data_IF_659956984626
#
_entry.id   IF_659956984626
#
_cell.length_a   1.000
_cell.length_b   1.000
_cell.length_c   1.000
_cell.angle_alpha   90.00
_cell.angle_beta   90.00
_cell.angle_gamma   90.00
#
_symmetry.space_group_name_H-M   'P 1'
#
loop_
_entity.id
_entity.type
_entity.pdbx_description
1 polymer ?
#
# COMPACT_ATOMS: atom_id res chain seq x y z
N UNK A 1 17.88 -7.38 16.20
CA UNK A 1 18.97 -6.21 15.47
C UNK A 1 18.44 -6.02 13.83
N UNK A 2 18.50 -4.79 13.38
CA UNK A 2 17.70 -4.45 12.22
C UNK A 2 18.80 -4.49 10.73
N UNK A 3 18.22 -5.21 9.89
CA UNK A 3 18.37 -4.48 8.44
C UNK A 3 19.68 -4.27 8.09
N UNK A 4 20.82 -4.88 7.58
CA UNK A 4 22.06 -3.53 7.00
C UNK A 4 21.30 -2.64 5.92
N UNK A 5 20.74 -2.93 5.30
CA UNK A 5 20.18 -2.03 4.27
C UNK A 5 19.36 -0.98 5.04
N UNK A 6 18.44 -1.07 6.21
CA UNK A 6 17.84 -0.09 6.87
C UNK A 6 19.04 0.96 7.82
N UNK A 7 19.97 0.12 8.22
CA UNK A 7 21.14 1.40 8.55
C UNK A 7 21.80 2.42 7.39
N UNK A 8 21.80 1.91 6.22
CA UNK A 8 22.44 2.51 5.35
C UNK A 8 21.32 3.80 5.13
N UNK A 9 19.92 3.55 4.69
CA UNK A 9 18.82 4.04 4.55
C UNK A 9 18.94 5.71 5.75
N UNK A 10 19.35 4.96 6.73
CA UNK A 10 18.58 6.01 8.20
C UNK A 10 20.28 6.86 7.91
N UNK A 11 20.82 6.08 7.76
CA UNK A 11 22.31 6.84 7.57
C UNK A 11 22.63 8.18 6.73
N UNK A 12 21.89 8.02 5.58
CA UNK A 12 21.84 8.55 4.12
C UNK A 12 20.25 9.59 4.62
N UNK A 13 19.58 9.01 5.55
CA UNK A 13 18.00 10.50 5.88
C UNK A 13 19.19 11.13 6.90
N UNK A 14 19.81 10.80 7.64
CA UNK A 14 20.10 11.84 9.07
C UNK A 14 21.32 12.28 8.36
N UNK A 15 22.04 11.91 7.52
CA UNK A 15 23.14 12.71 7.00
C UNK A 15 24.14 12.13 7.88
N UNK A 16 24.71 10.85 8.22
CA UNK A 16 25.89 10.20 8.97
C UNK A 16 26.15 9.07 8.31
N UNK A 17 27.67 8.56 8.89
CA UNK A 17 28.03 7.33 8.31
C UNK A 17 27.25 6.28 8.99
N UNK A 18 26.61 5.12 8.21
CA UNK A 18 26.43 3.76 8.64
C UNK A 18 26.57 3.19 9.84
N UNK A 19 27.96 3.47 10.07
CA UNK A 19 28.91 2.53 11.04
C UNK A 19 28.52 3.44 12.77
N UNK A 20 27.99 4.88 12.82
CA UNK A 20 27.50 5.76 13.98
C UNK A 20 26.12 5.33 13.85
N UNK A 21 25.16 5.13 12.72
CA UNK A 21 23.50 4.75 13.38
C UNK A 21 23.78 3.06 13.78
N UNK A 22 24.41 2.31 13.45
CA UNK A 22 24.64 1.06 13.86
C UNK A 22 25.26 1.13 15.16
N UNK A 23 25.82 1.55 15.51
CA UNK A 23 26.12 1.41 16.98
C UNK A 23 25.23 2.47 18.03
N UNK A 24 24.82 3.63 17.65
CA UNK A 24 23.27 4.34 17.97
C UNK A 24 22.52 2.96 18.31
N UNK A 25 22.08 2.41 16.92
CA UNK A 25 20.95 1.30 16.80
C UNK A 25 21.45 0.48 18.61
N UNK A 26 22.84 -0.12 18.62
CA UNK A 26 23.29 -1.02 19.51
C UNK A 26 23.18 -0.96 20.60
N UNK A 27 23.05 0.49 21.12
CA UNK A 27 22.96 1.25 22.39
C UNK A 27 21.39 1.30 22.75
N UNK A 28 20.78 2.34 21.80
CA UNK A 28 19.23 1.63 22.29
C UNK A 28 18.87 0.30 22.03
N UNK A 29 18.93 -0.32 21.57
CA UNK A 29 18.64 -1.87 21.70
C UNK A 29 19.20 -2.76 23.09
N UNK A 30 20.37 -1.98 24.09
CA UNK A 30 20.73 -2.19 25.31
C UNK A 30 19.97 -1.48 26.23
N UNK A 31 19.12 -0.44 25.68
CA UNK A 31 18.27 -0.04 26.70
C UNK A 31 18.89 1.44 26.60
N UNK A 32 20.06 2.14 26.64
CA UNK A 32 20.86 3.43 26.76
C UNK A 32 19.39 4.63 26.81
N UNK A 33 19.38 5.63 27.16
CA UNK A 33 18.55 6.62 26.42
C UNK A 33 19.15 7.65 25.58
N UNK A 34 18.31 8.49 24.79
CA UNK A 34 19.62 9.22 24.03
C UNK A 34 19.94 10.14 24.33
N UNK A 35 19.53 10.84 25.73
CA UNK A 35 20.65 11.74 26.28
C UNK A 35 21.61 11.00 26.79
N UNK A 36 21.98 10.06 27.75
CA UNK A 36 22.68 9.51 27.77
C UNK A 36 24.07 8.89 26.77
N UNK A 37 23.07 8.07 25.17
CA UNK A 37 24.72 8.22 24.21
C UNK A 37 24.91 9.54 24.03
N UNK A 38 24.05 11.00 23.83
CA UNK A 38 24.60 12.03 23.12
C UNK A 38 25.27 12.44 24.00
N UNK A 39 26.04 12.24 25.41
CA UNK A 39 26.37 12.86 26.22
C UNK A 39 27.89 11.89 26.66
N UNK A 40 27.72 10.64 26.43
CA UNK A 40 28.48 9.68 27.36
C UNK A 40 28.85 8.65 26.35
N UNK A 41 28.41 8.51 24.86
CA UNK A 41 28.97 7.51 24.20
C UNK A 41 29.56 8.71 22.75
N UNK A 42 29.61 9.18 22.87
CA UNK A 42 30.17 10.63 21.66
C UNK A 42 31.58 9.53 20.93
N UNK A 43 32.29 9.13 22.00
CA UNK A 43 33.53 8.77 20.92
C UNK A 43 32.93 7.09 20.29
N UNK A 44 32.00 6.45 20.61
CA UNK A 44 31.25 5.36 19.71
C UNK A 44 30.52 5.76 18.80
N UNK A 45 29.63 6.77 18.89
CA UNK A 45 28.59 6.91 18.12
C UNK A 45 29.40 8.27 16.60
N UNK A 46 30.44 8.45 16.67
CA UNK A 46 31.03 9.35 15.90
C UNK A 46 30.62 11.16 16.04
N UNK A 47 30.05 11.16 17.71
CA UNK A 47 29.70 12.63 18.07
C UNK A 47 28.37 13.06 17.45
N UNK A 48 27.60 12.10 17.12
CA UNK A 48 26.03 12.39 17.08
C UNK A 48 25.45 13.38 18.30
N UNK A 49 24.51 13.84 17.50
CA UNK A 49 23.71 14.99 18.76
C UNK A 49 22.58 14.10 19.44
N UNK A 50 22.00 15.04 19.79
CA UNK A 50 20.55 14.49 20.30
C UNK A 50 19.86 14.04 19.81
N UNK A 51 19.59 15.60 18.67
CA UNK A 51 18.44 15.70 17.60
C UNK A 51 18.79 14.55 16.72
N UNK A 52 20.19 14.05 16.07
CA UNK A 52 20.36 13.14 15.65
C UNK A 52 20.04 11.26 15.72
N UNK A 53 20.38 11.23 16.77
CA UNK A 53 20.06 10.24 17.99
C UNK A 53 18.72 9.59 18.36
N UNK A 54 17.60 10.65 18.12
CA UNK A 54 16.34 10.43 18.49
C UNK A 54 15.49 10.23 17.02
N UNK A 55 16.19 11.43 16.09
CA UNK A 55 15.88 10.69 13.99
C UNK A 55 16.04 8.91 13.97
N UNK A 56 17.47 8.74 14.48
CA UNK A 56 17.59 7.37 14.34
C UNK A 56 17.05 6.07 15.30
N UNK A 57 16.84 6.51 16.33
CA UNK A 57 15.87 5.81 17.65
C UNK A 57 14.11 5.56 16.48
N UNK A 58 13.56 7.00 16.33
CA UNK A 58 12.06 6.81 15.55
C UNK A 58 12.83 6.20 14.59
N UNK A 59 13.74 5.96 13.70
CA UNK A 59 13.52 5.41 12.03
C UNK A 59 13.53 4.23 12.69
N UNK A 60 14.53 3.75 13.26
CA UNK A 60 14.60 2.53 13.84
C UNK A 60 14.08 1.24 14.06
N UNK A 61 12.29 2.35 15.07
CA UNK A 61 11.66 1.53 15.45
C UNK A 61 10.47 1.66 14.29
N UNK A 62 10.46 2.72 13.10
CA UNK A 62 9.54 2.28 12.39
C UNK A 62 10.09 1.11 11.33
N UNK A 63 11.60 0.71 11.14
CA UNK A 63 11.69 -0.18 10.33
C UNK A 63 11.52 -1.23 11.00
N UNK A 64 11.48 -1.85 12.16
CA UNK A 64 11.39 -2.96 12.76
C UNK A 64 10.19 -3.26 12.66
N UNK A 65 9.10 -1.91 13.21
CA UNK A 65 7.57 -2.23 12.89
C UNK A 65 7.34 -2.90 11.21
N UNK A 66 7.60 -2.04 10.16
CA UNK A 66 7.70 -2.87 9.16
C UNK A 66 8.13 -3.83 9.20
N UNK A 67 9.39 -4.13 9.64
CA UNK A 67 10.02 -5.83 9.46
C UNK A 67 8.77 -6.75 10.01
N UNK A 68 8.62 -6.35 11.15
CA UNK A 68 7.40 -7.57 11.99
C UNK A 68 5.85 -7.51 11.14
N UNK A 69 5.43 -6.39 10.32
CA UNK A 69 4.43 -6.70 9.77
C UNK A 69 4.58 -7.13 8.25
N UNK A 70 6.15 -7.17 7.68
CA UNK A 70 6.35 -7.68 6.74
C UNK A 70 6.04 -9.38 6.59
N UNK A 71 6.83 -10.07 7.70
CA UNK A 71 6.92 -11.44 8.37
C UNK A 71 5.39 -12.02 8.78
N UNK A 72 4.42 -10.91 9.25
CA UNK A 72 2.94 -11.07 9.22
C UNK A 72 2.46 -11.65 8.45
N UNK A 73 2.42 -10.57 7.40
CA UNK A 73 1.87 -10.77 5.73
C UNK A 73 2.26 -12.00 5.06
N UNK A 74 4.10 -12.28 5.13
CA UNK A 74 4.38 -13.20 4.86
C UNK A 74 4.07 -15.03 5.25
N UNK A 75 4.03 -15.13 6.56
CA UNK A 75 3.15 -15.90 6.96
C UNK A 75 1.65 -16.27 6.39
N UNK A 76 0.90 -15.11 6.58
CA UNK A 76 -0.58 -15.35 5.94
C UNK A 76 -0.78 -15.38 4.78
N UNK A 77 -0.08 -15.08 3.95
CA UNK A 77 0.16 -15.48 2.38
C UNK A 77 0.51 -17.21 2.37
N UNK A 78 1.44 -17.67 3.14
CA UNK A 78 2.14 -18.93 2.78
C UNK A 78 0.54 -20.02 3.75
N UNK A 79 -0.05 -19.43 4.56
CA UNK A 79 -0.88 -20.21 5.29
C UNK A 79 -1.82 -20.63 4.15
N UNK A 80 -2.29 -19.27 3.30
CA UNK A 80 -3.45 -19.51 2.11
C UNK A 80 -2.90 -20.25 0.92
N UNK A 81 -1.38 -20.74 0.68
CA UNK A 81 -0.69 -21.27 -0.30
C UNK A 81 -1.08 -20.31 -1.28
N UNK A 82 -0.94 -19.30 -1.18
CA UNK A 82 -0.90 -18.57 -2.80
C UNK A 82 0.31 -17.52 -2.58
N UNK A 83 1.54 -17.58 -1.67
CA UNK A 83 3.07 -17.61 -2.25
C UNK A 83 3.43 -17.31 -3.28
N UNK A 84 4.01 -16.68 -4.58
CA UNK A 84 4.86 -16.76 -5.47
C UNK A 84 6.35 -16.57 -4.95
N UNK A 85 7.23 -16.59 -6.31
CA UNK A 85 8.61 -16.19 -6.17
C UNK A 85 8.62 -14.39 -5.93
N UNK A 86 7.69 -14.15 -6.98
CA UNK A 86 8.22 -12.62 -7.42
C UNK A 86 7.14 -12.04 -6.46
N UNK A 87 6.43 -12.56 -5.51
CA UNK A 87 5.74 -11.79 -4.29
C UNK A 87 6.37 -11.78 -3.45
N UNK A 88 7.16 -13.02 -2.83
CA UNK A 88 8.19 -13.43 -1.93
C UNK A 88 9.79 -12.35 -2.62
N UNK A 89 9.87 -11.90 -3.67
CA UNK A 89 10.81 -10.89 -3.71
C UNK A 89 10.33 -9.55 -3.53
N UNK A 90 9.08 -9.00 -4.26
CA UNK A 90 8.87 -7.90 -3.74
C UNK A 90 8.80 -7.49 -2.07
N UNK A 91 8.35 -8.69 -1.36
CA UNK A 91 7.99 -8.28 -0.35
C UNK A 91 9.62 -8.03 0.40
N UNK A 92 10.84 -8.79 0.26
CA UNK A 92 12.02 -8.95 0.45
C UNK A 92 12.61 -7.41 0.24
N UNK A 93 12.02 -7.23 -1.06
CA UNK A 93 12.51 -5.56 -1.01
C UNK A 93 12.24 -4.35 -0.83
N UNK A 94 10.65 -4.45 -0.22
CA UNK A 94 9.82 -3.34 0.52
C UNK A 94 10.63 -3.07 1.61
N UNK A 95 10.39 -1.69 1.17
CA UNK A 95 10.70 -0.58 2.87
C UNK A 95 9.65 0.31 2.69
N UNK A 96 8.83 0.67 2.48
CA UNK A 96 7.20 1.36 2.44
C UNK A 96 6.47 0.72 3.00
N UNK A 97 5.91 1.14 4.37
CA UNK A 97 4.56 0.21 4.73
C UNK A 97 3.39 0.33 3.70
N UNK A 98 3.17 1.67 3.43
CA UNK A 98 2.21 1.59 2.03
C UNK A 98 2.05 0.57 1.04
N UNK A 99 3.40 0.74 0.53
CA UNK A 99 3.40 -0.31 -0.73
C UNK A 99 3.51 -1.77 -0.33
N UNK A 100 4.04 -2.21 1.49
CA UNK A 100 3.45 -3.88 2.05
C UNK A 100 2.08 -4.03 1.95
N UNK A 101 1.02 -2.13 2.32
CA UNK A 101 -0.17 -3.02 2.01
C UNK A 101 -0.73 -3.22 1.00
N UNK A 102 -0.21 -2.53 0.01
CA UNK A 102 -0.88 -2.51 -1.22
C UNK A 102 -0.41 -4.61 -1.64
N UNK A 103 1.01 -4.53 -1.73
CA UNK A 103 1.30 -5.67 -2.13
C UNK A 103 0.41 -7.07 -0.89
N UNK A 104 -0.09 -6.59 0.23
CA UNK A 104 -0.75 -7.72 0.99
C UNK A 104 -2.68 -7.46 0.57
N UNK A 105 -2.88 -6.71 -0.06
CA UNK A 105 -4.37 -6.26 -0.27
C UNK A 105 -5.36 -7.65 -1.35
N UNK A 106 -5.09 -8.26 -2.36
CA UNK A 106 -5.25 -8.92 -2.68
C UNK A 106 -5.43 -10.59 -1.71
N UNK A 107 -4.76 -10.54 -0.65
CA UNK A 107 -5.02 -11.37 0.07
C UNK A 107 -5.48 -11.64 1.04
N UNK A 108 -5.78 -10.10 1.96
CA UNK A 108 -6.87 -9.59 2.69
C UNK A 108 -8.83 -10.15 2.39
N UNK A 109 -9.01 -10.53 2.93
CA UNK A 109 -10.54 -11.15 3.48
C UNK A 109 -11.15 -9.73 2.73
N UNK A 110 -11.48 -10.06 1.20
CA UNK A 110 -12.00 -8.00 0.76
C UNK A 110 -13.37 -8.63 1.05
N UNK A 111 -13.49 -6.84 1.57
CA UNK A 111 -14.85 -6.79 1.51
C UNK A 111 -15.37 -5.94 0.29
N UNK A 112 -15.90 -6.94 -0.65
CA UNK A 112 -16.36 -6.67 -1.72
C UNK A 112 -16.97 -5.43 -1.50
N UNK A 113 -16.82 -4.30 -2.34
CA UNK A 113 -17.99 -3.16 -1.91
C UNK A 113 -19.20 -3.77 -2.42
N UNK A 114 -20.30 -3.14 -1.85
CA UNK A 114 -21.55 -3.94 -1.82
C UNK A 114 -22.48 -3.86 -3.08
N UNK A 115 -22.05 -3.13 -4.46
CA UNK A 115 -22.35 -2.80 -5.43
C UNK A 115 -21.42 -4.01 -5.90
N UNK A 116 -20.09 -4.50 -6.30
CA UNK A 116 -19.33 -5.68 -6.73
C UNK A 116 -19.85 -6.84 -6.09
N UNK A 117 -20.51 -7.23 -4.92
CA UNK A 117 -20.82 -8.00 -4.23
C UNK A 117 -22.41 -8.43 -4.83
N UNK A 118 -22.75 -7.71 -5.27
CA UNK A 118 -24.20 -7.96 -5.69
C UNK A 118 -23.98 -8.17 -7.32
N UNK A 119 -23.05 -7.37 -7.95
CA UNK A 119 -22.49 -7.90 -9.40
C UNK A 119 -21.75 -9.20 -9.59
N UNK A 120 -21.39 -9.84 -8.46
CA UNK A 120 -20.96 -11.25 -8.08
C UNK A 120 -21.70 -11.93 -8.33
N UNK A 121 -23.03 -11.83 -7.23
CA UNK A 121 -23.98 -12.82 -7.35
C UNK A 121 -25.07 -12.72 -8.45
N UNK A 122 -24.76 -11.92 -9.22
CA UNK A 122 -25.62 -11.94 -10.32
C UNK A 122 -24.78 -12.20 -11.48
N UNK A 123 -24.25 -13.25 -11.11
CA UNK A 123 -23.23 -13.47 -12.37
C UNK A 123 -22.58 -12.70 -13.30
N UNK A 124 -21.71 -11.43 -12.85
CA UNK A 124 -21.52 -10.75 -13.87
C UNK A 124 -19.67 -10.76 -13.87
N UNK A 125 -18.97 -11.96 -13.29
CA UNK A 125 -18.17 -11.67 -13.07
C UNK A 125 -16.97 -12.61 -14.65
N UNK A 126 -18.34 -13.62 -15.40
CA UNK A 126 -17.48 -13.14 -16.93
C UNK A 126 -17.17 -12.28 -17.86
N UNK A 127 -18.39 -11.85 -17.67
CA UNK A 127 -18.60 -10.50 -18.54
C UNK A 127 -17.29 -9.52 -17.99
N UNK A 128 -16.85 -9.09 -16.87
CA UNK A 128 -16.08 -8.48 -16.71
C UNK A 128 -15.01 -9.03 -17.08
N UNK A 129 -14.16 -10.56 -16.67
CA UNK A 129 -13.26 -10.80 -17.42
C UNK A 129 -13.11 -10.81 -18.81
N UNK A 130 -13.95 -10.82 -19.46
CA UNK A 130 -14.37 -10.71 -21.22
C UNK A 130 -13.59 -9.20 -21.55
N UNK A 131 -14.28 -7.99 -20.80
CA UNK A 131 -13.80 -6.83 -21.18
C UNK A 131 -12.43 -6.59 -20.56
N UNK A 132 -11.75 -7.34 -19.52
CA UNK A 132 -10.57 -7.36 -18.85
C UNK A 132 -9.47 -7.72 -19.83
N UNK A 133 -9.69 -8.88 -19.98
CA UNK A 133 -8.83 -9.45 -22.26
C UNK A 133 -8.91 -8.90 -22.88
N UNK A 134 -9.81 -7.37 -22.71
CA UNK A 134 -9.71 -6.87 -24.05
C UNK A 134 -9.58 -7.34 -25.65
N UNK A 135 -10.53 -8.92 -25.32
CA UNK A 135 -10.03 -9.15 -26.78
C UNK A 135 -11.07 -9.05 -27.93
N UNK A 136 -10.39 -8.37 -28.80
CA UNK A 136 -11.15 -7.66 -30.36
C UNK A 136 -12.07 -8.40 -30.37
N UNK A 137 -13.21 -7.78 -30.46
CA UNK A 137 -14.75 -8.18 -30.55
C UNK A 137 -15.18 -7.34 -32.23
N UNK A 138 -15.91 -8.19 -33.09
CA UNK A 138 -16.48 -7.67 -34.41
C UNK A 138 -17.60 -6.77 -34.48
N UNK A 139 -17.93 -6.35 -33.23
CA UNK A 139 -19.17 -5.66 -32.79
C UNK A 139 -19.05 -4.71 -31.47
N UNK A 140 -20.28 -3.91 -31.24
CA UNK A 140 -20.01 -3.18 -29.86
C UNK A 140 -20.25 -3.69 -28.82
N UNK A 141 -19.79 -3.09 -27.77
CA UNK A 141 -19.86 -3.80 -26.50
C UNK A 141 -20.99 -4.34 -26.16
N UNK A 142 -22.33 -3.55 -26.45
CA UNK A 142 -23.55 -3.51 -26.35
C UNK A 142 -24.08 -4.36 -26.66
N UNK A 143 -23.61 -5.34 -27.59
CA UNK A 143 -24.01 -6.36 -28.15
C UNK A 143 -23.66 -7.73 -27.35
N UNK A 144 -22.59 -7.83 -26.86
CA UNK A 144 -21.99 -8.48 -25.94
C UNK A 144 -22.94 -8.60 -24.28
N UNK A 145 -22.91 -6.95 -24.00
CA UNK A 145 -23.83 -6.90 -22.81
C UNK A 145 -25.01 -7.97 -22.67
N UNK A 146 -26.07 -7.71 -24.32
CA UNK A 146 -27.44 -8.58 -24.34
C UNK A 146 -27.25 -9.73 -23.89
N UNK A 147 -26.19 -10.53 -24.07
CA UNK A 147 -25.93 -12.10 -23.76
C UNK A 147 -25.84 -12.38 -22.41
N UNK A 148 -25.60 -11.10 -21.49
CA UNK A 148 -25.65 -10.80 -19.94
C UNK A 148 -27.24 -10.57 -19.41
N UNK A 149 -27.96 -10.46 -20.19
CA UNK A 149 -29.72 -10.20 -19.65
C UNK A 149 -29.36 -11.39 -19.29
N UNK A 150 -29.92 -11.60 -17.75
CA UNK A 150 -30.71 -12.64 -17.19
C UNK A 150 -31.96 -12.01 -16.19
N UNK A 151 -33.09 -12.54 -16.49
CA UNK A 151 -34.01 -12.03 -14.84
C UNK A 151 -33.87 -12.65 -13.90
N UNK A 152 -33.91 -13.57 -14.19
CA UNK A 152 -33.68 -14.70 -13.04
C UNK A 152 -32.41 -14.62 -12.24
N UNK A 153 -31.41 -13.91 -12.50
CA UNK A 153 -30.42 -13.24 -11.69
C UNK A 153 -30.25 -11.48 -11.77
N UNK A 154 -31.62 -11.15 -11.85
CA UNK A 154 -31.98 -9.73 -11.19
C UNK A 154 -30.97 -8.73 -12.56
N UNK A 155 -30.59 -9.44 -13.62
CA UNK A 155 -29.94 -8.51 -15.03
C UNK A 155 -31.11 -8.09 -15.75
N UNK A 156 -31.53 -7.08 -15.78
CA UNK A 156 -32.54 -6.47 -16.66
C UNK A 156 -32.71 -5.92 -17.81
N UNK A 157 -31.54 -5.49 -17.99
CA UNK A 157 -31.28 -4.74 -18.83
C UNK A 157 -29.69 -4.70 -19.53
N UNK A 158 -28.76 -4.45 -20.39
CA UNK A 158 -27.83 -4.64 -20.95
C UNK A 158 -27.31 -3.04 -20.02
N UNK A 159 -27.82 -2.14 -20.02
CA UNK A 159 -27.10 -1.47 -18.99
C UNK A 159 -26.54 -1.55 -17.76
N UNK A 160 -27.92 -2.65 -17.09
CA UNK A 160 -27.05 -3.13 -15.38
C UNK A 160 -26.56 -4.16 -15.64
N UNK A 161 -26.29 -4.51 -17.14
CA UNK A 161 -24.96 -6.06 -16.75
C UNK A 161 -23.42 -5.01 -17.26
N UNK A 162 -23.39 -3.92 -18.26
CA UNK A 162 -22.39 -2.87 -18.40
C UNK A 162 -22.03 -2.76 -17.06
N UNK A 163 -22.99 -1.95 -15.94
CA UNK A 163 -22.75 -1.16 -14.73
C UNK A 163 -22.05 -2.24 -13.60
N UNK A 164 -22.50 -3.79 -13.72
CA UNK A 164 -22.24 -4.33 -12.98
C UNK A 164 -20.66 -4.94 -13.30
N UNK A 165 -20.35 -5.08 -14.59
CA UNK A 165 -19.35 -5.49 -14.83
C UNK A 165 -18.33 -4.36 -14.48
N UNK A 166 -18.73 -3.13 -14.47
CA UNK A 166 -18.09 -1.79 -14.23
C UNK A 166 -17.16 -1.50 -12.85
N UNK A 167 -18.30 -2.49 -12.12
CA UNK A 167 -18.29 -2.30 -10.78
C UNK A 167 -17.12 -3.08 -10.26
N UNK A 168 -17.23 -4.38 -11.17
CA UNK A 168 -16.27 -5.71 -10.73
C UNK A 168 -14.91 -5.07 -11.29
N UNK A 169 -14.31 -4.72 -12.80
CA UNK A 169 -13.54 -3.88 -12.95
C UNK A 169 -12.89 -2.61 -11.75
N UNK A 170 -13.98 -1.69 -11.51
CA UNK A 170 -13.00 -0.68 -10.34
C UNK A 170 -12.35 -1.28 -9.16
N UNK A 171 -13.39 -2.53 -8.59
CA UNK A 171 -12.67 -3.26 -7.50
C UNK A 171 -11.34 -3.91 -8.02
N UNK A 172 -11.42 -4.55 -9.34
CA UNK A 172 -10.22 -4.87 -9.59
C UNK A 172 -9.03 -4.19 -9.33
N UNK A 173 -9.08 -3.42 -10.56
CA UNK A 173 -8.12 -2.19 -10.03
C UNK A 173 -7.54 -1.70 -9.24
N UNK A 174 -8.72 -1.39 -8.45
CA UNK A 174 -9.18 -0.99 -6.85
C UNK A 174 -7.74 -1.45 -6.17
N UNK A 175 -7.27 -2.98 -5.95
CA UNK A 175 -6.67 -3.72 -5.33
C UNK A 175 -5.41 -4.07 -6.42
N UNK A 176 -5.29 -3.50 -7.15
CA UNK A 176 -3.81 -3.63 -8.09
C UNK A 176 -2.34 -2.89 -7.37
N UNK A 177 -1.25 -3.46 -6.70
CA UNK A 177 -0.68 -2.82 -6.51
C UNK A 177 -0.19 -1.52 -7.68
N UNK A 178 0.13 -2.02 -8.68
CA UNK A 178 1.12 -1.33 -9.79
C UNK A 178 0.01 -0.01 -9.95
N UNK A 179 -1.22 -0.28 -10.44
CA UNK A 179 -2.08 0.56 -10.09
C UNK A 179 -3.15 1.55 -9.15
N UNK A 180 -2.26 1.16 -7.78
CA UNK A 180 -2.27 2.32 -6.58
C UNK A 180 -0.85 2.62 -6.87
N UNK A 181 -0.32 2.15 -6.85
CA UNK A 181 1.37 2.85 -6.86
C UNK A 181 1.29 3.97 -7.75
N UNK A 182 1.24 4.46 -9.22
CA UNK A 182 0.51 4.51 -10.34
C UNK A 182 0.18 6.01 -9.83
N UNK A 183 -1.26 5.81 -9.08
CA UNK A 183 -2.31 6.80 -8.92
C UNK A 183 -1.16 7.21 -7.58
N UNK A 184 -0.85 6.66 -6.56
CA UNK A 184 -0.51 7.39 -5.63
C UNK A 184 0.68 7.89 -6.33
N UNK A 185 1.72 8.04 -7.15
CA UNK A 185 3.04 8.83 -7.33
C UNK A 185 2.21 9.99 -8.53
N UNK A 186 1.02 9.98 -9.06
CA UNK A 186 0.81 10.95 -9.57
C UNK A 186 -0.55 11.85 -9.07
N UNK A 187 -1.16 11.58 -7.66
CA UNK A 187 -1.36 12.41 -6.73
C UNK A 187 -0.62 13.19 -6.22
N UNK A 188 0.64 12.52 -5.96
CA UNK A 188 1.80 12.77 -5.02
C UNK A 188 2.47 14.12 -5.79
N UNK A 189 2.67 14.19 -7.11
CA UNK A 189 3.23 15.10 -7.81
C UNK A 189 2.36 16.13 -8.72
N UNK A 190 0.93 15.76 -8.36
CA UNK A 190 0.00 17.15 -9.26
C UNK A 190 -1.18 17.13 -8.53
N UNK A 191 -1.62 16.68 -7.56
CA UNK A 191 -2.42 16.29 -6.58
C UNK A 191 -3.07 17.89 -5.86
N UNK A 192 -4.17 18.61 -6.21
CA UNK A 192 -4.67 19.26 -5.54
C UNK A 192 -5.81 19.03 -4.51
N UNK A 193 -5.20 19.54 -3.13
CA UNK A 193 -6.71 19.78 -2.11
C UNK A 193 -7.31 20.74 -2.51
N UNK A 194 -8.69 20.67 -2.66
CA UNK A 194 -9.61 21.55 -2.69
C UNK A 194 -10.44 21.62 -1.20
N UNK A 195 -11.07 22.48 -1.09
CA UNK A 195 -11.89 22.51 0.43
C UNK A 195 -12.96 23.50 -0.25
N UNK A 196 -14.53 22.91 -0.19
CA UNK A 196 -14.89 23.76 -0.52
C UNK A 196 -16.24 24.11 0.57
N UNK A 197 -16.53 24.99 1.89
CA UNK A 197 -16.94 24.95 2.60
C UNK A 197 -18.38 25.58 2.76
N UNK A 198 -19.49 25.38 2.74
CA UNK A 198 -20.65 26.47 3.15
C UNK A 198 -20.64 27.34 4.03
N UNK A 199 -19.37 28.00 5.08
CA UNK A 199 -19.06 28.60 5.68
C UNK A 199 -17.93 29.80 5.16
N UNK A 200 -17.64 29.47 3.83
CA UNK A 200 -15.89 30.52 3.63
C UNK A 200 -16.10 31.72 4.19
N UNK A 201 -17.38 32.53 3.90
CA UNK A 201 -17.29 33.96 3.89
C UNK A 201 -17.11 34.28 5.64
N UNK A 202 -16.98 32.89 6.85
CA UNK A 202 -16.65 33.46 8.19
C UNK A 202 -15.45 32.92 8.17
N UNK A 203 -14.85 32.95 7.36
CA UNK A 203 -13.04 32.34 7.56
C UNK A 203 -12.14 33.66 6.31
N UNK A 204 -13.09 34.15 5.91
CA UNK A 204 -12.19 34.95 5.01
C UNK A 204 -11.69 36.64 5.34
N UNK A 205 -11.98 36.40 7.06
CA UNK A 205 -11.70 37.94 7.54
C UNK A 205 -10.65 38.04 8.82
N UNK A 206 -9.57 36.78 8.54
CA UNK A 206 -8.24 37.00 9.72
C UNK A 206 -6.98 36.76 8.88
#
# INVERSE_FOLDING_TARGET
MIEQRFIEMIASEVGVEPVHVAAAVGLLDRGATVPFIARYRRDVTGGLDELQIEAIERRNLECIALTNRRDAVRANVQAAERMTESLSAALDACTDPLVLEDLYLPFKKQRHSKVASVASQRGLEPFADYLWMQVAHPGPVDFVAESYVNPEHQVLSKEEALDGARHLLAERLACDHEVRRLVRDRMWEQGRITARGTHAELYAGN
#
